data_IF_565130077860
#
_entry.id   IF_565130077860
#
_cell.length_a   1.000
_cell.length_b   1.000
_cell.length_c   1.000
_cell.angle_alpha   90.00
_cell.angle_beta   90.00
_cell.angle_gamma   90.00
#
_symmetry.space_group_name_H-M   'P 1'
#
loop_
_entity.id
_entity.type
_entity.pdbx_description
1 polymer ?
#
# COMPACT_ATOMS: atom_id res chain seq x y z
N UNK A 1 5.20 -11.49 23.84
CA UNK A 1 5.20 -11.96 22.17
C UNK A 1 6.59 -11.58 21.37
N UNK A 2 7.48 -12.78 20.93
CA UNK A 2 8.08 -12.59 20.05
C UNK A 2 8.31 -11.38 18.35
N UNK A 3 8.55 -10.42 18.86
CA UNK A 3 8.55 -9.79 17.65
C UNK A 3 8.90 -10.35 16.19
N UNK A 4 8.89 -10.11 15.06
CA UNK A 4 9.72 -10.59 13.61
C UNK A 4 10.70 -9.67 13.30
N UNK A 5 11.74 -10.32 13.35
CA UNK A 5 13.23 -9.10 13.57
C UNK A 5 13.36 -9.59 11.87
N UNK A 6 13.42 -8.55 11.08
CA UNK A 6 13.90 -8.58 9.81
C UNK A 6 15.75 -7.60 10.19
N UNK A 7 16.48 -8.52 9.99
CA UNK A 7 18.19 -8.36 10.06
C UNK A 7 18.31 -7.50 9.24
N UNK A 8 19.19 -6.88 8.70
CA UNK A 8 20.04 -6.36 7.99
C UNK A 8 21.57 -6.24 8.58
N UNK A 9 22.66 -7.08 7.40
CA UNK A 9 23.95 -7.04 7.11
C UNK A 9 24.82 -6.65 6.03
N UNK A 10 25.85 -5.49 6.45
CA UNK A 10 26.05 -5.13 5.36
C UNK A 10 27.24 -4.54 6.08
N UNK A 11 28.58 -5.17 5.28
CA UNK A 11 30.00 -4.10 5.86
C UNK A 11 30.35 -2.96 5.42
N UNK A 12 29.45 -2.58 4.45
CA UNK A 12 29.31 -1.06 3.98
C UNK A 12 28.42 -0.34 5.32
N UNK A 13 28.93 0.21 6.44
CA UNK A 13 28.70 0.96 7.04
C UNK A 13 27.11 1.99 6.91
N UNK A 14 27.55 2.92 5.87
CA UNK A 14 26.75 4.08 5.40
C UNK A 14 25.74 3.39 4.73
N UNK A 15 26.11 2.24 4.05
CA UNK A 15 24.87 1.91 3.11
C UNK A 15 23.86 1.12 4.87
N UNK A 16 24.21 0.09 5.41
CA UNK A 16 23.33 -0.75 6.27
C UNK A 16 22.78 0.43 7.20
N UNK A 17 23.38 1.77 7.41
CA UNK A 17 22.76 2.40 8.15
C UNK A 17 21.57 3.45 7.47
N UNK A 18 21.55 3.80 6.68
CA UNK A 18 21.17 4.34 5.54
C UNK A 18 19.56 3.40 5.38
N UNK A 19 19.85 2.32 4.88
CA UNK A 19 19.24 1.10 4.59
C UNK A 19 17.89 1.06 5.63
N UNK A 20 18.46 0.64 6.95
CA UNK A 20 18.06 0.52 8.35
C UNK A 20 17.28 1.98 8.15
N UNK A 21 17.48 3.55 8.47
CA UNK A 21 16.53 4.42 8.38
C UNK A 21 15.52 4.31 7.39
N UNK A 22 16.01 4.26 6.28
CA UNK A 22 14.69 3.98 5.29
C UNK A 22 13.71 3.02 5.65
N UNK A 23 13.63 1.58 6.00
CA UNK A 23 13.24 0.79 6.64
C UNK A 23 12.33 1.31 7.55
N UNK A 24 12.90 2.32 8.94
CA UNK A 24 12.33 2.31 9.72
C UNK A 24 11.06 3.52 9.73
N UNK A 25 11.19 4.38 8.52
CA UNK A 25 11.01 5.63 7.95
C UNK A 25 9.41 4.96 7.57
N UNK A 26 9.62 3.93 6.78
CA UNK A 26 8.57 3.01 6.19
C UNK A 26 7.68 2.62 7.02
N UNK A 27 6.51 2.91 7.31
CA UNK A 27 5.80 2.75 8.65
C UNK A 27 5.01 1.36 8.64
N UNK A 28 4.71 0.40 6.93
CA UNK A 28 4.07 -0.38 6.56
C UNK A 28 4.78 -1.81 6.56
N UNK A 29 6.04 -1.68 6.79
CA UNK A 29 6.97 -2.77 7.35
C UNK A 29 6.62 -3.63 8.40
N UNK A 30 6.22 -4.91 8.37
CA UNK A 30 5.70 -5.63 9.36
C UNK A 30 6.64 -6.31 10.32
N UNK A 31 8.10 -5.98 10.65
CA UNK A 31 8.81 -6.42 10.91
C UNK A 31 9.88 -5.12 12.19
N UNK A 32 10.55 -5.73 13.25
CA UNK A 32 11.38 -4.95 13.87
C UNK A 32 12.71 -4.55 12.84
N UNK A 33 13.20 -3.32 13.20
CA UNK A 33 14.54 -3.58 11.96
C UNK A 33 15.78 -3.64 13.10
N UNK A 34 16.85 -4.55 12.79
CA UNK A 34 17.85 -4.63 13.46
C UNK A 34 18.88 -4.32 12.13
N UNK A 35 20.13 -3.71 12.04
CA UNK A 35 21.15 -3.58 11.21
C UNK A 35 22.53 -3.71 11.85
N UNK A 36 23.13 -4.62 11.13
CA UNK A 36 24.35 -5.00 11.58
C UNK A 36 25.46 -4.38 10.37
N UNK A 37 26.53 -4.00 11.04
CA UNK A 37 27.85 -3.56 10.52
C UNK A 37 28.93 -4.57 10.44
N UNK A 38 28.83 -5.93 11.11
CA UNK A 38 29.68 -6.55 11.59
C UNK A 38 29.07 -7.99 11.54
N UNK A 39 30.21 -8.78 11.24
CA UNK A 39 29.28 -10.33 10.78
C UNK A 39 28.83 -10.66 12.56
N UNK A 40 29.99 -10.80 13.52
CA UNK A 40 30.49 -10.79 14.56
C UNK A 40 28.89 -11.00 15.73
N UNK A 41 28.76 -9.11 15.87
CA UNK A 41 27.60 -8.50 16.27
C UNK A 41 26.41 -9.35 15.65
N UNK A 42 26.02 -9.80 14.55
CA UNK A 42 24.95 -10.27 13.89
C UNK A 42 24.81 -11.94 14.61
N UNK A 43 26.05 -12.94 14.50
CA UNK A 43 26.41 -13.84 15.43
C UNK A 43 25.46 -13.55 16.92
N UNK A 44 26.11 -12.84 17.72
CA UNK A 44 25.58 -12.66 18.95
C UNK A 44 24.24 -12.65 18.77
N UNK A 45 23.75 -11.77 18.02
CA UNK A 45 22.94 -11.54 18.12
C UNK A 45 21.69 -12.85 18.00
N UNK A 46 21.72 -13.44 16.78
CA UNK A 46 21.46 -13.98 16.26
C UNK A 46 20.87 -15.88 17.25
N UNK A 47 22.46 -15.84 18.34
CA UNK A 47 22.28 -17.08 18.74
C UNK A 47 21.33 -16.71 20.02
N UNK A 48 20.91 -15.63 20.58
CA UNK A 48 20.32 -14.97 21.44
C UNK A 48 18.88 -14.59 20.81
N UNK A 49 18.57 -14.50 19.74
CA UNK A 49 16.98 -13.80 19.16
C UNK A 49 16.85 -14.72 17.51
N UNK A 50 15.54 -14.72 17.70
CA UNK A 50 15.38 -15.59 16.26
C UNK A 50 14.92 -14.77 15.25
N UNK A 51 15.62 -14.51 14.32
CA UNK A 51 15.56 -13.66 13.43
C UNK A 51 15.07 -14.37 11.93
N UNK A 52 14.06 -13.84 12.07
CA UNK A 52 12.61 -14.27 11.16
C UNK A 52 12.95 -13.99 9.22
N UNK A 53 13.34 -12.84 8.72
CA UNK A 53 14.43 -12.51 7.65
C UNK A 53 15.81 -11.50 7.93
N UNK A 54 16.44 -12.18 6.88
CA UNK A 54 18.03 -11.53 6.98
C UNK A 54 18.25 -11.12 5.73
N UNK A 55 18.49 -9.97 5.65
CA UNK A 55 19.07 -9.66 4.32
C UNK A 55 20.72 -9.40 4.33
N UNK A 56 21.44 -9.91 3.60
CA UNK A 56 23.05 -9.91 4.27
C UNK A 56 23.66 -9.53 2.63
N UNK A 57 24.81 -8.89 2.98
CA UNK A 57 25.93 -8.47 1.79
C UNK A 57 27.01 -10.06 1.37
N UNK A 58 26.72 -10.56 0.46
CA UNK A 58 27.89 -11.70 0.00
C UNK A 58 28.72 -11.42 0.88
N UNK A 59 29.85 -10.21 0.91
CA UNK A 59 31.00 -10.66 1.88
C UNK A 59 30.82 -10.57 3.10
N UNK A 60 29.69 -10.05 3.44
CA UNK A 60 29.11 -10.71 4.95
C UNK A 60 29.09 -12.24 5.03
N UNK A 61 28.51 -12.84 4.47
CA UNK A 61 27.97 -14.38 4.32
C UNK A 61 29.18 -15.15 4.75
N UNK A 62 28.97 -16.24 5.84
CA UNK A 62 29.79 -17.05 6.27
C UNK A 62 29.41 -18.13 6.97
N UNK A 63 29.76 -19.33 6.90
CA UNK A 63 29.24 -20.59 7.45
C UNK A 63 28.76 -20.18 8.74
N UNK A 64 29.53 -19.43 9.96
CA UNK A 64 28.66 -19.33 10.62
C UNK A 64 27.27 -18.76 11.07
N UNK A 65 26.95 -17.42 10.05
CA UNK A 65 26.07 -17.46 9.06
C UNK A 65 24.62 -18.56 9.15
N UNK A 66 25.21 -19.17 8.40
CA UNK A 66 24.63 -20.33 7.83
C UNK A 66 24.26 -21.36 8.94
N UNK A 67 24.44 -21.57 10.30
CA UNK A 67 24.42 -22.34 10.86
C UNK A 67 23.45 -21.39 11.90
N UNK A 68 22.92 -20.47 11.74
CA UNK A 68 22.26 -19.88 12.88
C UNK A 68 20.48 -20.36 12.22
N UNK A 69 19.38 -20.10 13.15
CA UNK A 69 18.29 -20.59 12.77
C UNK A 69 17.56 -19.35 12.50
N UNK A 70 17.59 -19.04 11.20
CA UNK A 70 17.23 -17.56 10.29
C UNK A 70 15.93 -18.59 9.17
N UNK A 71 14.70 -17.40 10.01
CA UNK A 71 13.65 -17.87 9.12
C UNK A 71 13.87 -17.94 7.81
N UNK A 72 14.20 -16.57 6.71
CA UNK A 72 14.48 -16.60 5.40
C UNK A 72 15.92 -15.74 5.43
N UNK A 73 16.36 -16.13 4.40
CA UNK A 73 17.98 -15.56 3.97
C UNK A 73 18.11 -14.84 2.72
N UNK A 74 18.57 -13.49 2.16
CA UNK A 74 18.01 -13.32 1.01
C UNK A 74 19.67 -12.42 0.71
N UNK A 75 20.04 -12.36 -0.40
CA UNK A 75 21.95 -12.43 -0.51
C UNK A 75 21.54 -10.93 -1.14
N UNK A 76 22.08 -9.78 -0.76
CA UNK A 76 21.88 -8.46 -1.23
C UNK A 76 23.54 -8.17 -1.96
N UNK A 77 23.26 -8.55 -3.29
CA UNK A 77 24.07 -8.80 -4.81
C UNK A 77 24.72 -7.69 -5.17
N UNK A 78 26.13 -7.55 -5.53
CA UNK A 78 26.95 -6.49 -6.04
C UNK A 78 26.90 -6.81 -7.36
N UNK A 79 26.05 -7.92 -8.11
CA UNK A 79 26.17 -8.05 -9.56
C UNK A 79 26.87 -9.42 -9.91
N UNK A 80 27.55 -10.00 -9.36
CA UNK A 80 28.41 -11.18 -9.48
C UNK A 80 28.13 -12.19 -8.09
N UNK A 81 27.10 -13.16 -8.43
CA UNK A 81 26.73 -13.96 -7.57
C UNK A 81 27.38 -15.13 -7.44
N UNK A 82 28.32 -15.88 -6.43
CA UNK A 82 28.74 -16.66 -6.09
C UNK A 82 28.14 -18.42 -6.59
N UNK A 83 28.81 -19.12 -6.63
CA UNK A 83 28.30 -20.07 -7.14
C UNK A 83 27.94 -21.19 -5.60
N UNK A 84 28.53 -21.01 -4.78
CA UNK A 84 27.68 -21.21 -3.35
C UNK A 84 27.16 -20.67 -2.92
N UNK A 85 26.14 -19.44 -3.10
CA UNK A 85 25.65 -18.74 -3.05
C UNK A 85 23.86 -18.93 -3.30
N UNK A 86 24.38 -19.95 -4.94
CA UNK A 86 22.85 -20.23 -5.41
C UNK A 86 21.60 -20.56 -4.56
N UNK A 87 21.69 -21.00 -3.61
CA UNK A 87 20.62 -21.67 -2.59
C UNK A 87 19.90 -20.39 -2.16
N UNK A 88 20.59 -19.19 -2.31
CA UNK A 88 19.55 -18.50 -1.20
C UNK A 88 19.17 -17.26 -2.32
N UNK A 89 18.13 -16.87 -2.76
CA UNK A 89 17.53 -16.13 -3.26
C UNK A 89 18.29 -14.79 -3.35
N UNK A 90 18.89 -14.01 -4.46
CA UNK A 90 19.51 -13.02 -4.33
C UNK A 90 18.48 -11.56 -4.71
N UNK A 91 18.65 -10.23 -4.53
CA UNK A 91 18.82 -9.20 -4.60
C UNK A 91 19.15 -7.79 -4.88
N UNK A 92 19.37 -7.24 -5.96
CA UNK A 92 20.94 -6.39 -6.63
C UNK A 92 20.72 -5.67 -5.67
N UNK A 93 21.75 -4.64 -5.09
CA UNK A 93 22.56 -3.80 -4.17
C UNK A 93 22.05 -2.53 -4.37
N UNK A 94 22.76 -1.96 -5.47
CA UNK A 94 22.88 -0.74 -6.03
C UNK A 94 21.60 -0.42 -7.04
N UNK A 95 20.36 -0.77 -6.42
CA UNK A 95 19.04 0.03 -7.13
C UNK A 95 18.57 1.05 -6.02
N UNK A 96 16.94 1.36 -6.16
CA UNK A 96 16.32 2.26 -5.20
C UNK A 96 16.31 1.56 -4.28
N UNK A 97 16.19 1.60 -2.68
CA UNK A 97 16.08 1.27 -1.40
C UNK A 97 14.67 0.52 -1.77
N UNK A 98 13.56 1.13 -2.15
CA UNK A 98 11.94 0.38 -2.68
C UNK A 98 12.13 -0.20 -3.07
N UNK A 99 12.85 -0.26 -4.60
CA UNK A 99 13.11 -1.68 -5.20
C UNK A 99 13.53 -2.74 -4.30
N UNK A 100 14.72 -2.69 -3.96
CA UNK A 100 15.28 -3.71 -3.11
C UNK A 100 13.89 -4.27 -2.22
N UNK A 101 13.34 -3.58 -0.88
CA UNK A 101 12.37 -3.86 0.14
C UNK A 101 10.98 -4.87 -1.09
N UNK A 102 10.39 -4.41 -2.15
CA UNK A 102 9.73 -5.10 -2.58
C UNK A 102 10.68 -6.53 -3.21
N UNK A 103 11.39 -6.70 -3.85
CA UNK A 103 11.80 -8.00 -4.32
C UNK A 103 12.56 -8.69 -3.20
N UNK A 104 12.95 -8.05 -1.59
CA UNK A 104 13.21 -8.60 -0.45
C UNK A 104 11.47 -8.84 0.02
N UNK A 105 10.85 -8.75 0.02
CA UNK A 105 9.33 -9.24 0.43
C UNK A 105 8.87 -10.22 -0.60
N UNK A 106 9.47 -10.19 -1.96
CA UNK A 106 8.60 -10.83 -3.05
C UNK A 106 9.15 -12.39 -2.70
N UNK A 107 10.69 -12.47 -2.40
CA UNK A 107 11.09 -13.93 -2.32
C UNK A 107 10.56 -13.90 -0.55
N UNK A 108 10.13 -13.26 0.65
CA UNK A 108 10.17 -13.41 1.38
C UNK A 108 8.67 -14.28 1.61
N UNK A 109 7.51 -13.53 0.41
CA UNK A 109 6.47 -14.28 0.82
C UNK A 109 6.35 -15.66 -0.62
N UNK A 110 7.56 -16.13 -1.50
CA UNK A 110 7.49 -17.01 -2.24
C UNK A 110 7.27 -18.52 -1.61
N UNK A 111 7.75 -18.23 -0.57
CA UNK A 111 7.65 -19.57 0.69
C UNK A 111 6.09 -20.42 0.56
N UNK A 112 5.44 -21.59 0.64
CA UNK A 112 4.85 -21.84 1.13
C UNK A 112 4.39 -21.60 2.33
N UNK A 113 3.05 -21.03 2.38
CA UNK A 113 2.49 -21.14 3.87
C UNK A 113 3.36 -21.39 5.26
N UNK A 114 4.15 -20.43 5.93
CA UNK A 114 4.54 -20.22 6.88
C UNK A 114 2.73 -19.66 7.89
N UNK A 115 2.20 -20.78 8.95
CA UNK A 115 1.12 -20.43 9.58
C UNK A 115 1.05 -18.64 9.75
N UNK A 116 -0.45 -18.02 9.19
CA UNK A 116 0.17 -16.62 9.31
C UNK A 116 0.42 -16.69 10.66
N UNK A 117 1.38 -15.29 10.52
CA UNK A 117 2.33 -15.12 11.48
C UNK A 117 1.67 -14.48 12.05
N UNK A 118 0.34 -14.17 13.26
CA UNK A 118 -0.11 -13.78 14.15
C UNK A 118 1.08 -12.28 14.66
N UNK A 119 0.64 -11.08 13.42
CA UNK A 119 1.54 -10.33 13.81
C UNK A 119 1.00 -9.43 15.24
N UNK A 120 2.21 -9.04 16.10
CA UNK A 120 1.68 -7.81 16.97
C UNK A 120 1.24 -6.70 16.32
N UNK A 121 0.06 -6.60 15.89
CA UNK A 121 -0.62 -5.14 15.33
C UNK A 121 -0.76 -4.88 16.76
N UNK A 122 -0.02 -3.92 16.79
CA UNK A 122 0.37 -2.42 17.89
C UNK A 122 -1.59 -1.91 17.37
N UNK A 123 -2.11 -2.61 18.77
CA UNK A 123 -3.78 -2.14 17.95
C UNK A 123 -4.47 -1.01 17.48
N UNK A 124 -3.67 -0.47 16.16
CA UNK A 124 -4.13 0.86 15.45
C UNK A 124 -4.81 0.31 14.80
N UNK A 125 -6.26 0.63 14.70
CA UNK A 125 -7.82 0.29 13.86
C UNK A 125 -7.40 0.99 12.67
N UNK A 126 -7.02 0.60 11.84
CA UNK A 126 -6.82 0.53 10.39
C UNK A 126 -8.62 1.81 9.87
N UNK A 127 -7.87 2.77 9.89
CA UNK A 127 -9.37 3.95 9.27
C UNK A 127 -9.46 3.28 7.51
N UNK A 128 -10.93 3.40 7.15
CA UNK A 128 -11.40 3.07 5.28
C UNK A 128 -12.00 4.65 4.89
N UNK A 129 -11.55 5.21 4.37
CA UNK A 129 -11.32 6.14 3.88
C UNK A 129 -12.09 6.23 2.24
N UNK A 130 -13.65 6.47 1.95
CA UNK A 130 -13.82 6.05 0.26
C UNK A 130 -13.67 7.63 -0.19
N UNK A 131 -13.59 7.67 -1.34
CA UNK A 131 -13.67 8.62 -2.30
C UNK A 131 -14.59 8.17 -3.18
N UNK A 132 -16.03 8.44 -3.57
CA UNK A 132 -16.99 8.18 -4.30
C UNK A 132 -18.18 9.01 -5.09
N UNK A 133 -18.26 8.84 -6.04
CA UNK A 133 -19.73 10.09 -6.37
C UNK A 133 -20.33 9.11 -7.16
N UNK A 134 -21.58 9.05 -7.36
CA UNK A 134 -22.36 8.51 -8.62
C UNK A 134 -22.37 9.53 -10.47
N UNK A 135 -21.38 10.53 -10.01
CA UNK A 135 -20.83 11.57 -11.28
C UNK A 135 -19.72 10.68 -11.55
N UNK A 136 -19.53 11.13 -13.04
CA UNK A 136 -18.35 10.79 -13.62
C UNK A 136 -17.54 12.56 -13.63
N UNK A 137 -16.39 12.85 -14.05
CA UNK A 137 -15.50 13.73 -14.06
C UNK A 137 -15.70 15.01 -12.79
N UNK A 138 -15.80 14.75 -11.50
CA UNK A 138 -16.34 15.50 -10.42
C UNK A 138 -14.69 15.58 -9.91
N UNK A 139 -13.09 15.10 -10.41
CA UNK A 139 -12.13 15.32 -9.79
C UNK A 139 -12.15 13.91 -8.58
N UNK A 140 -13.08 13.09 -8.62
CA UNK A 140 -12.78 12.21 -7.48
C UNK A 140 -11.25 11.55 -7.37
N UNK A 141 -10.08 11.10 -7.93
CA UNK A 141 -9.26 10.35 -8.37
C UNK A 141 -8.20 11.36 -7.72
N UNK A 142 -8.52 12.63 -8.22
CA UNK A 142 -7.47 14.39 -8.00
C UNK A 142 -7.62 14.01 -6.46
N UNK A 143 -8.66 14.11 -6.05
CA UNK A 143 -9.26 14.42 -3.92
C UNK A 143 -8.57 13.42 -3.46
N UNK A 144 -8.92 12.03 -4.07
CA UNK A 144 -8.39 10.79 -3.47
C UNK A 144 -6.96 10.58 -3.31
N UNK A 145 -5.92 10.77 -4.15
CA UNK A 145 -4.69 11.26 -4.63
C UNK A 145 -4.14 12.28 -3.48
N UNK A 146 -4.84 13.37 -3.13
CA UNK A 146 -4.30 14.71 -2.84
C UNK A 146 -4.30 14.04 -1.16
N UNK A 147 -6.07 13.44 -0.77
CA UNK A 147 -5.95 13.12 0.46
C UNK A 147 -4.99 12.58 1.16
N UNK A 148 -4.80 11.49 0.09
CA UNK A 148 -3.85 10.57 0.34
C UNK A 148 -2.42 10.84 0.87
N UNK A 149 -1.64 11.81 -0.10
CA UNK A 149 -0.32 12.19 -0.19
C UNK A 149 -0.35 13.29 1.24
N UNK A 150 -1.58 13.90 1.66
CA UNK A 150 -1.64 14.62 2.75
C UNK A 150 -1.24 14.40 3.98
N UNK A 151 -2.30 12.56 3.97
CA UNK A 151 -1.91 11.95 5.29
C UNK A 151 -0.79 10.86 5.48
N UNK A 152 -0.50 10.59 4.19
CA UNK A 152 0.95 10.52 4.05
C UNK A 152 2.37 10.52 4.37
N UNK A 153 2.07 12.10 4.84
CA UNK A 153 3.37 12.95 5.34
C UNK A 153 3.42 12.28 7.00
N UNK A 154 2.15 11.59 7.81
CA UNK A 154 2.56 11.70 8.84
C UNK A 154 1.88 10.11 9.43
N UNK A 155 1.49 9.71 8.66
CA UNK A 155 0.35 8.53 8.56
C UNK A 155 1.06 7.75 7.60
N UNK A 156 1.18 6.06 7.64
CA UNK A 156 0.66 4.79 6.87
C UNK A 156 -0.22 4.71 6.05
N UNK A 157 -0.43 5.41 4.89
CA UNK A 157 -1.81 5.47 4.00
C UNK A 157 -1.40 4.30 3.32
N UNK A 158 -2.34 3.41 2.74
CA UNK A 158 -2.40 2.79 1.05
C UNK A 158 -3.75 3.37 0.51
N UNK A 159 -3.25 3.29 -0.58
CA UNK A 159 -4.38 3.79 -2.09
C UNK A 159 -4.58 3.11 -2.85
N UNK A 160 -5.69 2.81 -3.28
CA UNK A 160 -6.18 1.86 -3.90
C UNK A 160 -7.17 2.72 -4.98
N UNK A 161 -6.92 1.97 -6.08
CA UNK A 161 -7.90 2.73 -7.30
C UNK A 161 -8.66 1.89 -7.81
N UNK A 162 -9.92 1.94 -7.68
CA UNK A 162 -11.03 1.05 -7.84
C UNK A 162 -12.08 1.46 -9.24
N UNK A 163 -11.33 2.52 -10.07
CA UNK A 163 -11.56 3.09 -11.46
C UNK A 163 -11.34 1.61 -12.45
N UNK A 164 -12.26 2.07 -13.43
CA UNK A 164 -12.39 1.13 -14.49
C UNK A 164 -11.56 1.20 -15.70
N UNK A 165 -10.82 3.13 -15.89
CA UNK A 165 -9.93 3.64 -16.68
C UNK A 165 -8.61 4.93 -15.95
N UNK A 166 -7.76 3.97 -14.99
CA UNK A 166 -6.81 4.74 -14.13
C UNK A 166 -6.10 5.86 -14.90
N UNK A 167 -5.75 5.33 -15.46
CA UNK A 167 -4.90 6.27 -16.36
C UNK A 167 -3.28 6.34 -15.59
N UNK A 168 -2.58 5.78 -14.74
CA UNK A 168 -1.71 5.82 -13.74
C UNK A 168 -0.79 5.14 -14.52
N UNK A 169 -0.45 4.47 -15.47
CA UNK A 169 0.76 4.30 -16.09
C UNK A 169 1.19 5.58 -16.99
N UNK A 170 0.43 6.17 -17.71
CA UNK A 170 0.43 7.05 -18.32
C UNK A 170 0.86 8.70 -17.56
N UNK A 171 -0.13 8.56 -16.45
CA UNK A 171 0.67 9.80 -15.28
C UNK A 171 1.73 9.76 -14.86
N UNK A 172 2.56 8.62 -14.71
CA UNK A 172 3.50 8.00 -14.31
C UNK A 172 4.64 8.23 -15.39
N UNK A 173 4.40 8.20 -16.35
CA UNK A 173 5.50 7.57 -17.34
C UNK A 173 6.04 6.20 -17.12
N UNK A 174 5.43 5.11 -16.54
CA UNK A 174 5.91 4.23 -15.89
C UNK A 174 5.19 2.76 -15.49
N UNK A 175 5.35 1.78 -16.53
CA UNK A 175 4.65 0.20 -16.64
C UNK A 175 4.88 -0.40 -15.66
N UNK A 176 3.99 -0.85 -14.84
CA UNK A 176 4.10 -1.86 -13.66
C UNK A 176 3.84 -3.44 -14.52
N UNK A 177 4.86 -4.32 -13.66
CA UNK A 177 5.14 -5.71 -13.84
C UNK A 177 3.79 -6.48 -12.97
N UNK A 178 3.26 -6.03 -12.23
CA UNK A 178 2.11 -6.83 -11.09
C UNK A 178 1.03 -5.81 -10.63
N UNK A 179 -0.16 -5.84 -10.66
CA UNK A 179 -1.12 -4.89 -10.25
C UNK A 179 -1.99 -5.37 -9.68
N UNK A 180 -3.03 -4.69 -9.57
CA UNK A 180 -3.97 -5.06 -8.64
C UNK A 180 -5.13 -6.51 -9.17
N UNK A 181 -4.60 -6.40 -9.89
CA UNK A 181 -5.71 -8.20 -10.60
C UNK A 181 -4.89 -9.37 -10.24
N UNK A 182 -3.61 -9.26 -10.05
CA UNK A 182 -3.00 -10.42 -9.53
C UNK A 182 -3.24 -10.42 -8.36
N UNK A 183 -3.52 -9.03 -7.56
CA UNK A 183 -3.39 -9.12 -5.85
C UNK A 183 -4.71 -10.14 -5.86
N UNK A 184 -6.00 -9.62 -6.63
CA UNK A 184 -6.90 -10.28 -6.46
C UNK A 184 -7.14 -11.77 -7.12
N UNK A 185 -6.02 -11.94 -7.33
CA UNK A 185 -6.26 -13.54 -7.49
C UNK A 185 -5.72 -14.12 -6.82
N UNK A 186 -4.55 -14.16 -5.77
CA UNK A 186 -4.21 -14.31 -4.50
C UNK A 186 -5.24 -14.02 -3.79
N UNK A 187 -6.29 -13.06 -3.29
CA UNK A 187 -7.49 -13.27 -2.61
C UNK A 187 -8.50 -14.46 -3.08
N UNK A 188 -8.77 -14.89 -4.08
CA UNK A 188 -9.04 -15.81 -4.52
C UNK A 188 -8.82 -17.46 -3.97
N UNK A 189 -7.55 -17.38 -4.15
CA UNK A 189 -6.56 -17.97 -3.40
C UNK A 189 -6.38 -19.18 -2.16
N UNK A 190 -6.84 -17.92 -1.21
CA UNK A 190 -7.01 -18.08 0.09
C UNK A 190 -5.48 -18.92 0.52
N UNK A 191 -4.90 -17.97 0.18
CA UNK A 191 -3.18 -18.55 0.45
C UNK A 191 -2.95 -17.16 1.70
N UNK A 192 -2.51 -17.87 2.71
CA UNK A 192 -1.96 -17.04 4.10
C UNK A 192 -1.14 -15.57 3.89
N UNK A 193 -0.81 -15.89 2.90
CA UNK A 193 0.43 -14.72 2.49
C UNK A 193 0.00 -13.55 1.70
N UNK A 194 -1.46 -12.96 1.49
CA UNK A 194 -1.49 -12.18 1.07
C UNK A 194 -0.55 -10.27 1.47
N UNK A 195 -0.64 -10.30 2.34
CA UNK A 195 0.03 -9.16 2.87
C UNK A 195 1.48 -9.22 2.38
N UNK A 196 2.44 -10.33 2.31
CA UNK A 196 3.60 -10.24 2.16
C UNK A 196 3.09 -9.82 0.35
N UNK A 197 2.36 -10.62 -0.52
CA UNK A 197 1.86 -10.45 -1.69
C UNK A 197 2.02 -8.88 -2.20
N UNK A 198 1.27 -8.37 -1.35
CA UNK A 198 0.68 -7.30 -1.86
C UNK A 198 2.22 -6.51 -1.05
N UNK A 199 3.08 -6.54 -0.29
CA UNK A 199 4.19 -5.37 0.07
C UNK A 199 4.97 -5.76 -1.19
N UNK A 200 5.16 -6.80 -1.79
CA UNK A 200 5.92 -6.77 -2.70
C UNK A 200 5.63 -6.11 -4.23
N UNK A 201 4.54 -5.54 -4.24
CA UNK A 201 3.11 -4.91 -5.23
C UNK A 201 3.59 -3.89 -5.17
N UNK A 202 3.56 -2.96 -3.57
CA UNK A 202 3.78 -1.41 -3.14
C UNK A 202 4.23 -0.93 -4.10
N UNK A 203 4.02 0.70 -4.70
CA UNK A 203 4.58 1.21 -5.26
C UNK A 203 4.25 2.51 -4.16
N UNK A 204 5.27 3.83 -4.22
CA UNK A 204 5.29 4.67 -3.79
C UNK A 204 5.25 6.07 -4.23
N UNK A 205 4.38 6.85 -4.31
CA UNK A 205 4.34 8.10 -4.58
C UNK A 205 4.26 9.25 -3.52
N UNK A 206 5.40 10.50 -3.15
CA UNK A 206 5.11 11.10 -1.82
C UNK A 206 4.76 10.40 -0.74
N UNK A 207 5.16 9.74 -0.06
CA UNK A 207 4.87 9.10 1.07
C UNK A 207 3.77 8.02 0.88
N UNK A 208 2.68 8.27 -0.27
CA UNK A 208 1.77 7.25 -0.79
C UNK A 208 1.83 6.25 -1.02
N UNK A 209 1.49 5.09 -0.59
CA UNK A 209 1.93 3.42 -0.60
C UNK A 209 0.63 3.61 -2.08
N UNK A 210 0.72 2.89 -3.11
CA UNK A 210 -0.35 2.37 -3.61
C UNK A 210 -0.29 1.28 -4.23
N UNK A 211 -1.21 0.56 -4.76
CA UNK A 211 -1.31 -1.07 -5.37
C UNK A 211 -1.46 -0.37 -7.29
N UNK A 212 -0.78 -0.78 -8.19
CA UNK A 212 -0.71 -0.74 -9.73
C UNK A 212 -2.65 -0.60 -9.66
N UNK A 213 -2.91 0.31 -10.50
CA UNK A 213 -4.51 0.29 -10.43
C UNK A 213 -4.38 -1.28 -11.81
N UNK A 214 -5.62 -2.12 -11.95
CA UNK A 214 -6.15 -3.26 -13.01
C UNK A 214 -5.97 -2.37 -14.24
N UNK A 215 -5.32 -3.19 -15.58
CA UNK A 215 -4.84 -2.90 -16.74
C UNK A 215 -6.11 -2.46 -17.71
N UNK A 216 -7.43 -3.54 -17.01
CA UNK A 216 -8.35 -3.55 -17.74
C UNK A 216 -9.89 -3.32 -17.25
N UNK A 217 -10.86 -2.83 -17.80
CA UNK A 217 -11.94 -2.77 -16.85
C UNK A 217 -12.47 -3.95 -16.40
N UNK A 218 -12.77 -5.03 -17.28
CA UNK A 218 -12.84 -6.25 -17.13
C UNK A 218 -12.51 -6.88 -15.51
N UNK A 219 -11.45 -6.28 -15.26
CA UNK A 219 -10.76 -7.36 -14.05
C UNK A 219 -11.69 -6.54 -12.60
N UNK A 220 -12.37 -5.08 -12.83
CA UNK A 220 -12.85 -4.49 -11.86
C UNK A 220 -14.00 -5.07 -11.74
N UNK A 221 -14.61 -4.97 -13.24
CA UNK A 221 -16.39 -5.60 -13.24
C UNK A 221 -16.48 -6.99 -12.85
N UNK A 222 -15.94 -7.85 -13.47
CA UNK A 222 -16.01 -9.46 -13.19
C UNK A 222 -14.98 -9.56 -11.73
N UNK A 223 -14.91 -8.49 -10.71
CA UNK A 223 -14.19 -8.56 -9.24
C UNK A 223 -15.62 -8.70 -8.58
N UNK A 224 -16.13 -9.75 -7.79
CA UNK A 224 -17.27 -9.70 -6.57
C UNK A 224 -17.33 -9.27 -5.61
N UNK A 225 -18.03 -8.84 -5.11
CA UNK A 225 -18.47 -7.95 -3.69
C UNK A 225 -17.33 -8.59 -2.64
N UNK A 226 -17.82 -10.35 -2.49
CA UNK A 226 -16.72 -10.84 -1.12
C UNK A 226 -15.20 -10.88 -1.94
N UNK A 227 -14.97 -10.99 -2.99
CA UNK A 227 -13.19 -10.36 -3.21
C UNK A 227 -12.95 -9.30 -2.43
N UNK A 228 -13.71 -8.39 -2.68
CA UNK A 228 -13.35 -6.65 -2.45
C UNK A 228 -13.77 -6.82 -1.05
N UNK A 229 -14.31 -7.31 -0.09
CA UNK A 229 -14.80 -7.37 1.31
C UNK A 229 -13.37 -8.29 1.75
N UNK A 230 -12.79 -9.47 1.48
CA UNK A 230 -11.50 -10.09 2.32
C UNK A 230 -10.81 -9.66 1.57
N UNK A 231 -10.35 -9.00 0.54
CA UNK A 231 -9.13 -7.71 0.40
C UNK A 231 -9.69 -6.94 1.31
N UNK A 232 -9.84 -5.99 1.75
CA UNK A 232 -10.33 -5.37 2.47
C UNK A 232 -9.88 -5.85 4.10
N UNK A 233 -10.35 -6.45 4.73
CA UNK A 233 -10.30 -7.22 5.69
C UNK A 233 -9.03 -7.77 6.06
N UNK A 234 -8.03 -8.20 5.29
CA UNK A 234 -6.88 -8.70 4.97
C UNK A 234 -6.21 -7.51 4.98
N UNK A 235 -6.54 -6.67 4.28
CA UNK A 235 -5.86 -5.45 4.81
C UNK A 235 -5.71 -4.90 6.23
N UNK A 236 -7.22 -4.36 6.95
CA UNK A 236 -6.99 -4.11 8.22
C UNK A 236 -6.53 -5.12 9.07
N UNK A 237 -6.92 -6.37 9.07
CA UNK A 237 -6.43 -7.21 10.04
C UNK A 237 -4.77 -7.42 10.37
N UNK A 238 -4.36 -7.17 8.88
CA UNK A 238 -2.59 -8.07 8.71
C UNK A 238 -1.99 -7.00 8.72
N UNK A 239 -2.44 -5.43 7.63
CA UNK A 239 -1.41 -4.69 8.08
C UNK A 239 -1.24 -3.57 8.78
N UNK A 240 0.17 -2.59 8.56
CA UNK A 240 -0.14 -1.76 9.28
C UNK A 240 0.12 -0.68 8.80
N UNK A 241 -0.65 -0.62 8.18
CA UNK A 241 -1.57 0.98 7.43
C UNK A 241 -2.91 1.44 8.08
N UNK A 242 -2.66 2.88 8.47
CA UNK A 242 -3.60 3.33 9.13
C UNK A 242 -4.44 4.02 8.91
N UNK A 243 -4.44 4.27 7.57
CA UNK A 243 -5.85 4.74 6.35
C UNK A 243 -5.11 3.75 5.08
N UNK A 244 -6.79 3.75 4.70
CA UNK A 244 -6.71 3.00 3.41
C UNK A 244 -8.01 3.72 2.70
N UNK A 245 -7.19 4.55 1.70
CA UNK A 245 -8.48 5.33 0.91
C UNK A 245 -8.65 4.27 -0.53
N UNK A 246 -10.12 4.29 -0.63
CA UNK A 246 -10.80 3.65 -1.95
C UNK A 246 -10.34 4.62 -2.75
N UNK A 247 -10.81 5.21 -4.19
CA UNK A 247 -10.69 5.80 -4.94
C UNK A 247 -11.71 4.53 -6.12
N UNK A 248 -13.50 4.97 -5.50
CA UNK A 248 -14.41 3.70 -6.19
C UNK A 248 -15.10 4.44 -7.38
N UNK A 249 -14.84 3.72 -8.41
CA UNK A 249 -15.46 3.69 -9.87
C UNK A 249 -16.88 2.96 -9.90
N UNK A 250 -17.31 3.00 -10.73
CA UNK A 250 -18.88 3.17 -11.05
C UNK A 250 -19.12 1.54 -11.31
N UNK A 251 -18.50 0.86 -11.77
CA UNK A 251 -18.08 -0.37 -11.93
C UNK A 251 -17.92 -1.48 -10.94
N UNK A 252 -17.73 -0.60 -9.73
CA UNK A 252 -17.13 -2.05 -8.75
C UNK A 252 -18.88 -2.83 -8.08
N UNK A 253 -18.80 -3.61 -7.94
CA UNK A 253 -19.51 -4.41 -7.33
C UNK A 253 -19.90 -4.87 -5.69
N UNK A 254 -21.41 -4.68 -5.60
CA UNK A 254 -21.37 -4.21 -3.63
C UNK A 254 -20.79 -2.74 -3.79
N UNK A 255 -21.21 -2.36 -4.40
CA UNK A 255 -20.62 -0.76 -4.28
C UNK A 255 -21.30 -0.13 -2.28
N UNK A 256 -22.45 -0.70 -2.59
CA UNK A 256 -23.15 -0.17 -1.11
C UNK A 256 -22.30 -0.61 0.18
N UNK A 257 -22.11 -1.92 -0.20
CA UNK A 257 -21.81 -3.00 1.09
C UNK A 257 -19.79 -2.34 1.04
N UNK A 258 -19.26 -1.83 -0.21
CA UNK A 258 -18.19 -1.31 0.20
C UNK A 258 -18.02 -0.27 0.97
N UNK A 259 -18.78 0.98 0.56
CA UNK A 259 -19.07 2.39 1.19
C UNK A 259 -19.38 1.81 3.04
N UNK A 260 -20.52 0.83 3.09
CA UNK A 260 -20.71 0.52 4.57
C UNK A 260 -19.91 0.34 5.60
N UNK A 261 -18.65 -0.56 4.60
CA UNK A 261 -17.46 -0.63 5.51
C UNK A 261 -16.60 0.43 5.91
N UNK A 262 -16.94 1.99 5.17
CA UNK A 262 -15.70 3.02 5.29
C UNK A 262 -16.26 3.74 6.81
N UNK A 263 -15.44 4.57 7.15
CA UNK A 263 -15.59 5.36 8.25
C UNK A 263 -16.23 6.54 8.03
N UNK A 264 -15.69 7.02 6.88
CA UNK A 264 -15.68 7.86 6.34
C UNK A 264 -15.82 8.57 4.19
N UNK A 265 -17.13 9.26 3.77
CA UNK A 265 -17.11 8.56 2.43
C UNK A 265 -17.19 10.29 1.88
N UNK A 266 -15.82 10.61 1.63
CA UNK A 266 -16.34 12.26 0.39
C UNK A 266 -16.75 11.79 -0.36
N UNK A 267 -17.26 12.64 -0.98
CA UNK A 267 -18.59 12.69 -2.10
C UNK A 267 -18.37 14.20 -3.07
N UNK A 268 -17.79 13.98 -3.87
CA UNK A 268 -17.35 15.15 -4.86
C UNK A 268 -18.76 15.82 -5.47
N UNK A 269 -19.11 16.71 -5.36
CA UNK A 269 -20.31 17.03 -5.96
C UNK A 269 -20.54 17.90 -7.07
N UNK A 270 -21.17 18.33 -7.91
CA UNK A 270 -21.58 19.60 -9.13
C UNK A 270 -22.90 20.31 -8.74
N UNK A 271 -22.76 21.34 -8.79
CA UNK A 271 -23.92 22.45 -9.02
C UNK A 271 -24.87 22.11 -9.92
N UNK A 272 -24.83 21.43 -11.08
CA UNK A 272 -26.03 21.12 -12.18
C UNK A 272 -27.23 20.57 -12.00
N UNK A 273 -27.82 21.15 -12.88
CA UNK A 273 -29.40 20.51 -12.49
C UNK A 273 -29.16 18.50 -12.44
N UNK A 274 -28.54 18.21 -13.42
CA UNK A 274 -28.23 16.57 -13.25
C UNK A 274 -27.38 15.82 -12.93
N UNK A 275 -26.59 16.92 -12.09
CA UNK A 275 -25.54 16.18 -10.76
C UNK A 275 -26.27 16.23 -9.88
N UNK A 276 -27.16 17.04 -9.32
CA UNK A 276 -28.26 17.28 -8.30
C UNK A 276 -29.07 15.87 -8.31
N UNK A 277 -29.81 15.88 -9.56
CA UNK A 277 -30.65 14.56 -9.43
C UNK A 277 -30.14 13.57 -9.33
N UNK A 278 -28.82 13.19 -10.14
CA UNK A 278 -28.41 11.77 -10.01
C UNK A 278 -27.60 11.31 -8.29
N UNK A 279 -27.28 12.71 -7.63
CA UNK A 279 -27.14 12.97 -6.52
C UNK A 279 -28.37 12.45 -5.41
N UNK A 280 -29.54 13.14 -5.55
CA UNK A 280 -30.35 12.48 -5.12
C UNK A 280 -31.29 11.17 -5.56
N UNK A 281 -31.30 10.47 -6.50
CA UNK A 281 -31.24 9.39 -6.94
C UNK A 281 -30.46 8.12 -5.52
N UNK A 282 -28.97 8.56 -6.10
CA UNK A 282 -28.07 7.53 -4.68
C UNK A 282 -28.77 7.78 -3.63
N UNK A 283 -28.70 8.97 -2.71
CA UNK A 283 -29.24 9.29 -1.52
C UNK A 283 -30.73 8.19 -0.79
N UNK A 284 -31.49 8.26 -2.54
CA UNK A 284 -32.77 7.81 -1.66
C UNK A 284 -32.39 6.12 -2.65
N UNK A 285 -31.36 5.54 -3.27
CA UNK A 285 -31.46 4.30 -3.48
C UNK A 285 -30.49 3.35 -1.59
N UNK A 286 -29.94 4.27 -1.34
CA UNK A 286 -29.04 4.14 -0.32
C UNK A 286 -29.87 3.69 1.13
N UNK A 287 -31.20 4.89 0.92
CA UNK A 287 -32.28 4.69 2.13
C UNK A 287 -33.05 3.66 1.65
N UNK A 288 -33.47 3.26 0.70
CA UNK A 288 -34.25 1.61 -0.13
C UNK A 288 -33.11 0.42 0.35
N UNK A 289 -32.34 0.64 0.41
CA UNK A 289 -31.45 -1.15 0.07
C UNK A 289 -30.96 -0.76 1.51
N UNK A 290 -31.34 -0.23 2.98
CA UNK A 290 -31.13 -0.06 3.85
C UNK A 290 -29.46 0.09 4.60
N UNK A 291 -29.06 1.14 3.94
CA UNK A 291 -27.70 1.56 4.12
C UNK A 291 -27.79 2.79 5.19
N UNK A 292 -28.51 3.33 5.77
CA UNK A 292 -28.77 4.83 6.11
C UNK A 292 -27.48 5.70 6.67
N UNK A 293 -26.25 4.70 7.29
CA UNK A 293 -25.32 4.80 7.57
C UNK A 293 -24.11 5.80 6.43
N UNK A 294 -24.43 5.15 5.26
CA UNK A 294 -23.54 5.56 4.15
C UNK A 294 -23.33 7.31 4.69
N UNK A 295 -24.99 8.04 4.35
CA UNK A 295 -25.24 9.12 4.52
C UNK A 295 -24.68 10.01 5.53
N UNK A 296 -24.62 9.50 7.07
CA UNK A 296 -23.78 10.00 8.09
C UNK A 296 -22.80 10.04 8.09
N UNK A 297 -22.01 9.42 7.26
CA UNK A 297 -20.44 9.10 7.39
C UNK A 297 -20.22 10.06 5.51
N UNK A 298 -21.01 10.82 5.32
CA UNK A 298 -20.97 11.33 3.46
C UNK A 298 -21.04 12.70 3.68
N UNK A 299 -19.48 13.09 3.40
CA UNK A 299 -19.27 14.43 3.81
C UNK A 299 -19.13 14.95 2.46
N UNK A 300 -20.13 15.98 1.35
CA UNK A 300 -20.46 16.48 0.31
C UNK A 300 -19.20 17.22 -0.17
N UNK A 301 -18.06 17.34 -1.21
CA UNK A 301 -16.96 18.05 -1.11
C UNK A 301 -16.96 18.83 -2.45
N UNK A 302 -16.99 19.85 -3.05
CA UNK A 302 -16.48 20.34 -3.61
C UNK A 302 -15.26 21.15 -4.43
N UNK A 303 -14.67 20.11 -5.06
CA UNK A 303 -12.86 20.13 -5.12
C UNK A 303 -12.80 21.68 -6.13
N UNK A 304 -12.36 22.10 -6.03
CA UNK A 304 -11.53 23.29 -7.34
C UNK A 304 -11.16 22.66 -7.82
N UNK A 305 -12.04 23.47 -9.45
CA UNK A 305 -11.35 22.88 -10.72
C UNK A 305 -9.74 23.11 -11.38
N UNK A 306 -9.25 22.29 -11.45
CA UNK A 306 -7.71 22.70 -11.65
C UNK A 306 -7.62 22.36 -13.02
N UNK A 307 -7.53 23.74 -14.38
CA UNK A 307 -7.37 23.80 -15.63
C UNK A 307 -6.70 24.11 -16.14
N UNK A 308 -4.85 23.62 -15.50
CA UNK A 308 -3.88 24.36 -15.67
C UNK A 308 -3.29 23.03 -16.53
N UNK A 309 -2.14 23.56 -18.03
CA UNK A 309 -1.30 22.66 -18.71
C UNK A 309 -0.32 21.63 -17.60
N UNK A 310 -0.72 20.98 -16.99
CA UNK A 310 0.18 20.32 -16.12
C UNK A 310 0.52 19.22 -17.05
N UNK A 311 2.01 18.94 -17.38
CA UNK A 311 2.38 17.44 -18.12
C UNK A 311 1.83 16.25 -17.31
N UNK A 312 1.54 15.26 -17.24
CA UNK A 312 0.88 14.26 -17.22
C UNK A 312 1.81 13.85 -16.13
N UNK A 313 3.05 13.67 -16.45
CA UNK A 313 3.91 13.10 -15.46
C UNK A 313 4.43 13.80 -14.05
N UNK A 314 3.99 14.82 -14.12
CA UNK A 314 3.87 16.21 -12.75
C UNK A 314 2.31 16.17 -12.07
N UNK A 315 1.34 15.40 -12.82
CA UNK A 315 0.21 16.18 -11.99
C UNK A 315 0.02 15.79 -10.49
N UNK A 316 0.46 14.22 -10.61
CA UNK A 316 0.13 13.41 -9.15
C UNK A 316 0.93 14.32 -8.10
N UNK A 317 2.41 14.35 -8.21
CA UNK A 317 3.12 15.52 -7.27
C UNK A 317 2.73 17.05 -7.39
N UNK A 318 2.12 16.80 -8.05
CA UNK A 318 1.83 18.93 -8.42
C UNK A 318 0.31 19.13 -7.58
N UNK A 319 -0.50 18.04 -7.08
CA UNK A 319 -1.48 18.18 -6.43
C UNK A 319 -1.82 18.84 -5.19
N UNK A 320 -0.46 18.32 -4.42
CA UNK A 320 0.27 18.84 -2.75
C UNK A 320 -0.03 20.56 -3.03
N UNK A 321 0.31 20.76 -4.21
CA UNK A 321 1.05 22.28 -4.13
C UNK A 321 -0.07 23.06 -4.04
N UNK A 322 -1.26 22.54 -4.90
CA UNK A 322 -2.26 23.20 -5.68
C UNK A 322 -3.32 23.59 -4.89
N UNK A 323 -3.98 24.51 -5.33
CA UNK A 323 -5.70 24.93 -4.66
C UNK A 323 -6.38 23.52 -3.92
N UNK A 324 -6.30 22.67 -4.76
CA UNK A 324 -6.72 21.13 -3.85
C UNK A 324 -5.98 20.62 -2.98
N UNK A 325 -5.06 20.86 -2.57
CA UNK A 325 -4.18 20.63 -1.88
C UNK A 325 -4.65 21.52 -0.94
N UNK A 326 -4.74 22.92 -0.98
CA UNK A 326 -4.88 23.60 0.39
C UNK A 326 -6.44 22.98 0.60
N UNK A 327 -7.15 22.87 0.08
CA UNK A 327 -9.12 22.95 0.12
C UNK A 327 -9.07 21.46 0.84
N UNK A 328 -8.21 20.37 0.13
CA UNK A 328 -8.57 19.40 1.19
C UNK A 328 -7.40 19.62 2.60
N UNK A 329 -6.40 20.29 2.50
CA UNK A 329 -6.19 20.53 4.48
C UNK A 329 -7.15 21.31 5.04
N UNK A 330 -7.84 22.22 4.76
CA UNK A 330 -8.59 22.62 5.11
C UNK A 330 -9.88 21.74 5.64
N UNK A 331 -10.22 20.87 4.82
CA UNK A 331 -11.11 19.67 5.15
C UNK A 331 -10.68 18.99 5.99
N UNK A 332 -9.55 18.42 6.30
CA UNK A 332 -9.20 18.00 7.55
C UNK A 332 -9.04 18.46 8.74
N UNK A 333 -8.78 19.83 8.90
CA UNK A 333 -8.10 20.60 9.81
C UNK A 333 -9.84 20.68 10.31
N UNK A 334 -11.11 21.10 9.72
CA UNK A 334 -12.13 21.44 10.12
C UNK A 334 -12.57 20.02 10.96
N UNK A 335 -12.38 18.14 10.46
CA UNK A 335 -12.57 17.76 11.03
C UNK A 335 -11.95 16.78 12.18
N UNK A 336 -10.98 17.78 12.62
CA UNK A 336 -10.16 17.35 13.85
C UNK A 336 -10.77 18.32 15.26
N UNK A 337 -11.70 19.53 14.43
CA UNK A 337 -12.17 20.50 15.50
C UNK A 337 -13.33 19.91 15.88
#
# INVERSE_FOLDING_TARGET
MKKNIFAVCDLEVDYALNFMDYLNHKKNIPFEIQAFTNVESLITYGKMNHIELLLISQKAMCRQVQELEIGKIVILSEGVHPPDLDRYPSVYKYQASSDVVREVMACYGAEKAVAPAVFPVLKKTTEIYAVYSPLGRCLKTSFALTLGQILAKERAVLYLNLEEYSGFEEMLGKGFAQNLSDLLYFVRQENGNLIYKMNSMVQTINNLDFIPPVRTPEDIRGTAWEDWEKLIQEIVLHSNYEFVILDIGGAVDGTFQVLDMCRRIYMPVLSDPVSISKIAQFENLVRIWDYPQILTRTVKVRPPFHGGNVAPENYIEGLLWSELGDYVREILRKEKE
#
